data_IF_522867707569
#
_entry.id   IF_522867707569
#
_cell.length_a   1.000
_cell.length_b   1.000
_cell.length_c   1.000
_cell.angle_alpha   90.00
_cell.angle_beta   90.00
_cell.angle_gamma   90.00
#
_symmetry.space_group_name_H-M   'P 1'
#
loop_
_entity.id
_entity.type
_entity.pdbx_description
1 polymer ?
#
# COMPACT_ATOMS: atom_id res chain seq x y z
N UNK A 1 -12.51 14.30 -9.43
CA UNK A 1 -12.69 13.89 -7.90
C UNK A 1 -13.40 12.99 -7.80
N UNK A 2 -14.96 12.78 -8.80
CA UNK A 2 -15.69 11.93 -8.79
C UNK A 2 -15.18 10.61 -8.90
N UNK A 3 -14.48 10.47 -10.07
CA UNK A 3 -13.85 9.47 -10.59
C UNK A 3 -12.98 8.85 -9.59
N UNK A 4 -11.57 9.65 -9.21
CA UNK A 4 -10.87 9.20 -8.32
C UNK A 4 -11.74 8.24 -7.50
N UNK A 5 -12.78 8.76 -6.15
CA UNK A 5 -13.24 8.29 -5.19
C UNK A 5 -13.89 6.96 -5.82
N UNK A 6 -14.67 6.76 -7.21
CA UNK A 6 -15.10 5.63 -7.97
C UNK A 6 -13.97 4.30 -7.93
N UNK A 7 -12.91 4.76 -8.43
CA UNK A 7 -11.91 3.60 -8.20
C UNK A 7 -11.52 3.72 -7.14
N UNK A 8 -11.13 4.24 -5.84
CA UNK A 8 -10.81 4.12 -4.56
C UNK A 8 -11.84 3.03 -4.29
N UNK A 9 -13.19 3.23 -4.17
CA UNK A 9 -14.32 2.16 -4.22
C UNK A 9 -14.17 1.15 -4.41
N UNK A 10 -13.59 0.86 -5.51
CA UNK A 10 -13.40 -0.57 -6.37
C UNK A 10 -12.17 -1.34 -5.73
N UNK A 11 -11.10 -0.57 -5.13
CA UNK A 11 -10.11 -1.14 -4.43
C UNK A 11 -10.81 -1.52 -3.25
N UNK A 12 -11.83 -0.63 -2.58
CA UNK A 12 -12.09 -0.41 -0.49
C UNK A 12 -13.40 -1.66 -0.66
N UNK A 13 -14.21 -1.99 -1.55
CA UNK A 13 -15.11 -2.83 -1.44
C UNK A 13 -14.45 -3.83 -1.72
N UNK A 14 -13.07 -4.21 -2.20
CA UNK A 14 -12.55 -5.92 -2.59
C UNK A 14 -11.99 -6.47 -1.20
N UNK A 15 -11.84 -4.87 -0.04
CA UNK A 15 -10.91 -5.86 1.09
C UNK A 15 -11.50 -6.41 1.94
N UNK A 16 -10.63 -7.31 2.42
CA UNK A 16 -11.33 -8.28 3.15
C UNK A 16 -11.38 -7.40 4.95
N UNK A 17 -10.27 -6.26 4.86
CA UNK A 17 -10.67 -5.29 6.13
C UNK A 17 -10.56 -4.41 6.17
N UNK A 18 -11.39 -3.66 6.67
CA UNK A 18 -11.96 -2.13 6.14
C UNK A 18 -12.17 -1.28 7.90
N UNK A 19 -11.03 -0.37 7.84
CA UNK A 19 -10.85 0.38 9.35
C UNK A 19 -12.11 1.72 9.35
N UNK A 20 -11.93 2.25 7.44
CA UNK A 20 -12.40 3.61 7.34
C UNK A 20 -12.50 3.58 5.83
N UNK A 21 -13.62 4.46 5.66
CA UNK A 21 -13.46 4.66 4.20
C UNK A 21 -13.26 6.29 4.05
N UNK A 22 -12.09 6.89 3.42
CA UNK A 22 -11.77 8.22 2.95
C UNK A 22 -12.72 8.61 2.00
N UNK A 23 -13.03 10.49 2.31
CA UNK A 23 -13.77 11.27 0.88
C UNK A 23 -12.86 11.41 -0.02
N UNK A 24 -13.37 11.65 -1.27
CA UNK A 24 -12.29 12.09 -2.14
C UNK A 24 -12.01 13.17 -1.79
N UNK A 25 -12.52 14.62 -1.05
CA UNK A 25 -11.68 15.17 -0.42
C UNK A 25 -10.68 14.95 0.18
N UNK A 26 -10.89 14.00 1.17
CA UNK A 26 -9.36 13.89 1.63
C UNK A 26 -8.10 13.84 0.95
N UNK A 27 -8.39 12.99 -0.23
CA UNK A 27 -7.25 12.94 -1.37
C UNK A 27 -6.20 14.38 -1.81
N UNK A 28 -7.54 15.35 -1.60
CA UNK A 28 -7.05 16.33 -2.06
C UNK A 28 -6.32 17.63 -1.08
N UNK A 29 -7.19 17.33 -0.27
CA UNK A 29 -6.55 18.18 1.12
C UNK A 29 -5.61 18.00 1.87
N UNK A 30 -4.88 16.43 1.86
CA UNK A 30 -3.28 16.32 2.39
C UNK A 30 -2.71 16.88 0.88
N UNK A 31 -3.10 16.41 -0.57
CA UNK A 31 -2.18 17.10 -0.87
C UNK A 31 -1.88 18.91 -1.23
N UNK A 32 -2.85 19.31 -0.85
CA UNK A 32 -2.82 20.97 -0.95
C UNK A 32 -1.77 21.19 0.40
N UNK A 33 -2.22 20.46 1.58
CA UNK A 33 -1.76 20.84 2.90
C UNK A 33 -0.36 20.52 2.69
N UNK A 34 -0.12 18.86 2.67
CA UNK A 34 1.49 18.15 2.75
C UNK A 34 2.31 18.83 1.35
N UNK A 35 1.53 19.05 0.46
CA UNK A 35 2.60 19.80 -0.60
C UNK A 35 3.16 18.57 -1.28
N UNK A 36 5.08 18.68 -1.05
CA UNK A 36 5.89 17.84 -1.59
C UNK A 36 6.22 16.54 -0.65
N UNK A 37 5.62 16.71 0.41
CA UNK A 37 5.19 15.45 1.30
C UNK A 37 3.98 14.34 1.41
N UNK A 38 3.43 15.03 0.33
CA UNK A 38 2.59 13.77 -0.26
C UNK A 38 2.04 13.53 -1.63
N UNK A 39 2.37 12.51 -2.18
CA UNK A 39 1.79 12.52 -3.70
C UNK A 39 0.81 11.63 -3.80
N UNK A 40 0.09 12.68 -5.07
CA UNK A 40 -1.24 12.00 -5.25
C UNK A 40 -0.82 11.96 -7.38
N UNK A 41 -1.00 10.50 -7.80
CA UNK A 41 -0.73 10.67 -9.10
C UNK A 41 -1.99 9.53 -10.00
N UNK A 42 -2.17 10.04 -10.62
CA UNK A 42 -3.41 9.71 -11.56
C UNK A 42 -2.82 9.22 -12.87
N UNK A 43 -3.42 7.67 -13.19
CA UNK A 43 -3.47 6.79 -14.43
C UNK A 43 -4.39 7.06 -15.40
N UNK A 44 -4.23 7.49 -17.00
CA UNK A 44 -4.97 7.68 -17.82
C UNK A 44 -5.00 6.69 -19.24
N UNK A 45 -6.07 6.31 -19.63
CA UNK A 45 -6.18 5.52 -20.91
C UNK A 45 -7.19 6.04 -21.48
N UNK A 46 -7.04 6.81 -22.76
CA UNK A 46 -7.76 7.70 -23.61
C UNK A 46 -8.75 8.93 -23.08
N UNK A 47 -7.79 9.38 -22.62
CA UNK A 47 -8.33 10.62 -21.26
C UNK A 47 -9.38 10.46 -19.87
N UNK A 48 -9.53 9.32 -20.29
CA UNK A 48 -10.19 8.47 -18.51
C UNK A 48 -9.04 8.23 -17.76
N UNK A 49 -9.77 8.44 -16.48
CA UNK A 49 -8.92 8.22 -15.40
C UNK A 49 -8.72 6.31 -14.74
N UNK A 50 -8.23 5.80 -15.07
CA UNK A 50 -8.15 4.76 -14.83
C UNK A 50 -7.89 3.91 -13.16
N UNK A 51 -6.80 4.41 -13.00
CA UNK A 51 -5.92 4.58 -12.09
C UNK A 51 -5.51 5.52 -10.83
N UNK A 52 -5.12 5.64 -9.46
CA UNK A 52 -4.66 6.47 -9.09
C UNK A 52 -3.75 6.05 -7.94
N UNK A 53 -2.70 6.60 -7.05
CA UNK A 53 -1.95 6.06 -6.59
C UNK A 53 -1.61 7.38 -5.38
N UNK A 54 -1.37 7.17 -4.10
CA UNK A 54 -1.08 8.57 -3.19
C UNK A 54 0.04 7.53 -2.50
N UNK A 55 1.01 8.58 -1.61
CA UNK A 55 1.69 8.20 -0.74
C UNK A 55 2.24 9.21 0.33
N UNK A 56 2.93 9.15 1.43
CA UNK A 56 3.89 10.37 1.91
C UNK A 56 5.45 9.77 2.02
N UNK A 57 5.73 11.31 1.98
CA UNK A 57 7.46 11.30 2.08
C UNK A 57 7.77 11.66 3.42
N UNK A 58 8.78 11.32 4.06
CA UNK A 58 8.71 11.63 5.09
C UNK A 58 10.37 10.70 5.88
N UNK A 59 11.07 11.34 6.60
CA UNK A 59 12.15 10.98 7.05
C UNK A 59 12.92 9.50 6.54
N UNK A 60 13.33 9.90 5.13
CA UNK A 60 13.88 8.91 4.35
C UNK A 60 13.05 8.18 3.59
N UNK A 61 11.66 8.00 3.98
CA UNK A 61 10.60 6.97 3.44
C UNK A 61 9.83 7.18 2.47
N UNK A 62 9.46 6.38 1.65
CA UNK A 62 8.51 6.63 1.32
C UNK A 62 6.96 5.75 1.36
N UNK A 63 6.20 6.22 1.88
CA UNK A 63 5.21 5.24 2.04
C UNK A 63 4.02 5.03 1.37
N UNK A 64 3.72 3.86 0.94
CA UNK A 64 2.89 3.66 -0.25
C UNK A 64 1.23 3.60 0.45
N UNK A 65 0.47 5.00 0.25
CA UNK A 65 -1.06 5.00 1.19
C UNK A 65 -1.58 4.03 0.35
N UNK A 66 -2.82 4.75 -0.12
CA UNK A 66 -3.92 4.25 -1.24
C UNK A 66 -3.64 4.29 -2.35
N UNK A 67 -4.78 3.52 -2.93
CA UNK A 67 -4.52 3.01 -4.60
C UNK A 67 -6.01 3.28 -4.80
N UNK A 68 -6.01 2.95 -6.07
CA UNK A 68 -7.68 3.55 -6.89
C UNK A 68 -7.45 2.74 -7.95
N UNK A 69 -8.45 1.61 -8.69
CA UNK A 69 -7.80 0.83 -9.55
C UNK A 69 -9.39 0.38 -10.63
N UNK A 70 -9.19 0.70 -11.74
CA UNK A 70 -10.46 0.23 -12.35
C UNK A 70 -10.14 -0.89 -13.02
N UNK A 71 -10.69 -2.13 -12.56
CA UNK A 71 -10.16 -3.99 -12.43
C UNK A 71 -10.66 -4.12 -13.68
N UNK A 72 -11.27 -3.82 -14.69
CA UNK A 72 -11.57 -4.07 -15.78
C UNK A 72 -10.20 -3.89 -16.98
N UNK A 73 -9.64 -2.65 -16.55
CA UNK A 73 -8.79 -2.97 -17.04
C UNK A 73 -7.16 -2.87 -16.54
N UNK A 74 -7.37 -3.35 -15.54
CA UNK A 74 -5.67 -3.65 -14.61
C UNK A 74 -5.73 -5.26 -15.40
N UNK A 75 -6.24 -6.13 -15.86
CA UNK A 75 -5.19 -7.01 -16.00
C UNK A 75 -4.70 -6.68 -17.67
N UNK A 76 -5.26 -6.19 -18.46
CA UNK A 76 -4.64 -5.74 -20.02
C UNK A 76 -3.62 -4.98 -19.80
N UNK A 77 -3.34 -3.76 -18.89
CA UNK A 77 -2.37 -2.57 -18.84
C UNK A 77 -2.04 -2.89 -17.48
N UNK A 78 -1.93 -3.98 -16.25
CA UNK A 78 -0.91 -3.95 -15.46
C UNK A 78 -1.07 -2.92 -14.08
N UNK A 79 -1.91 -2.30 -14.38
CA UNK A 79 -2.19 -0.66 -13.59
C UNK A 79 -1.52 -1.12 -12.51
N UNK A 80 -2.01 -1.94 -11.49
CA UNK A 80 -1.18 -1.87 -10.36
C UNK A 80 0.24 -2.46 -10.51
N UNK A 81 0.65 -3.03 -11.06
CA UNK A 81 2.36 -3.76 -11.25
C UNK A 81 2.96 -2.23 -11.64
N UNK A 82 2.38 -1.27 -12.58
CA UNK A 82 3.05 -0.15 -12.63
C UNK A 82 2.90 1.11 -11.80
N UNK A 83 1.67 1.30 -10.50
CA UNK A 83 2.00 1.83 -9.65
C UNK A 83 2.99 1.29 -8.59
N UNK A 84 3.58 -0.34 -8.58
CA UNK A 84 4.67 -0.41 -8.08
C UNK A 84 5.64 0.39 -8.21
N UNK A 85 6.19 -0.18 -9.62
CA UNK A 85 7.14 0.66 -10.26
C UNK A 85 7.38 1.71 -10.59
N UNK A 86 5.76 3.07 -10.48
CA UNK A 86 6.02 4.27 -10.02
C UNK A 86 6.89 4.55 -8.65
N UNK A 87 5.98 3.66 -7.72
CA UNK A 87 6.63 4.37 -6.28
C UNK A 87 8.47 4.03 -6.26
N UNK A 88 8.85 2.97 -6.39
CA UNK A 88 10.51 2.40 -6.90
C UNK A 88 11.23 3.83 -7.90
N UNK A 89 10.58 4.38 -8.80
CA UNK A 89 10.97 5.55 -9.84
C UNK A 89 10.53 6.71 -8.87
N UNK A 90 9.67 7.02 -7.90
CA UNK A 90 9.76 8.31 -7.36
C UNK A 90 10.42 7.96 -6.01
N UNK A 91 10.76 6.79 -5.88
CA UNK A 91 12.12 6.74 -4.84
C UNK A 91 13.13 7.44 -5.25
N UNK A 92 13.81 6.68 -6.43
CA UNK A 92 15.20 6.76 -6.79
C UNK A 92 15.26 8.18 -6.67
N UNK A 93 14.58 8.94 -7.95
CA UNK A 93 14.35 10.09 -8.05
C UNK A 93 14.47 11.52 -6.79
N UNK A 94 13.68 10.56 -5.83
CA UNK A 94 13.78 11.51 -4.61
C UNK A 94 14.86 11.04 -3.60
N UNK A 95 15.80 10.34 -3.91
CA UNK A 95 17.09 9.66 -2.96
C UNK A 95 16.41 8.73 -1.43
N UNK A 96 15.04 8.72 -1.73
CA UNK A 96 14.22 7.64 -0.17
C UNK A 96 15.31 6.62 -0.07
N UNK A 97 15.76 6.21 0.66
CA UNK A 97 16.36 5.20 1.74
C UNK A 97 15.20 3.99 1.53
N UNK A 98 13.88 4.13 1.90
CA UNK A 98 13.02 3.02 1.80
C UNK A 98 11.82 3.06 1.55
N UNK A 99 10.80 2.02 1.44
CA UNK A 99 9.73 2.45 0.43
C UNK A 99 9.01 0.86 0.82
N UNK A 100 7.76 1.64 2.18
CA UNK A 100 6.79 0.54 2.77
C UNK A 100 5.88 0.72 1.51
N UNK A 101 5.61 -0.67 1.05
CA UNK A 101 4.23 -1.16 0.41
C UNK A 101 2.63 -1.62 1.11
N UNK A 102 3.20 -1.12 2.05
CA UNK A 102 1.68 -1.22 3.51
C UNK A 102 1.73 -2.79 3.48
N UNK A 103 0.53 -3.33 4.28
CA UNK A 103 -0.02 -4.68 4.60
C UNK A 103 -0.93 -5.47 3.66
N UNK A 104 -1.05 -5.46 2.55
CA UNK A 104 -1.68 -6.48 1.81
C UNK A 104 -1.08 -6.73 0.13
N UNK A 105 -1.64 -8.08 -0.04
CA UNK A 105 -0.79 -8.20 -1.47
C UNK A 105 0.61 -8.34 -1.39
N UNK A 106 1.18 -8.75 -0.92
CA UNK A 106 2.50 -9.20 -0.08
C UNK A 106 3.36 -10.29 -1.36
N UNK A 107 1.99 -10.92 -2.23
CA UNK A 107 2.73 -12.02 -3.26
C UNK A 107 3.60 -10.54 -4.18
N UNK A 108 2.29 -9.76 -4.90
CA UNK A 108 2.89 -9.12 -6.24
C UNK A 108 3.53 -8.10 -5.88
N UNK A 109 3.72 -7.82 -4.90
CA UNK A 109 4.84 -7.18 -3.95
C UNK A 109 6.23 -7.36 -3.87
N UNK A 110 5.91 -8.42 -3.51
CA UNK A 110 7.31 -9.23 -3.68
C UNK A 110 8.09 -9.67 -5.31
N UNK A 111 6.98 -9.36 -6.29
CA UNK A 111 7.66 -9.06 -7.49
C UNK A 111 8.71 -8.35 -7.91
N UNK A 112 8.56 -6.89 -7.18
CA UNK A 112 9.45 -5.92 -7.12
C UNK A 112 10.44 -5.85 -6.18
N UNK A 113 10.51 -7.22 -5.38
CA UNK A 113 11.75 -7.55 -4.53
C UNK A 113 11.42 -7.08 -3.30
N UNK A 114 10.47 -6.20 -2.91
CA UNK A 114 9.30 -6.33 -1.96
C UNK A 114 9.73 -7.77 -0.56
N UNK A 115 10.55 -7.37 0.62
CA UNK A 115 10.72 -8.72 1.56
C UNK A 115 9.04 -7.82 2.40
N UNK A 116 9.10 -9.15 3.41
CA UNK A 116 7.82 -9.24 4.77
C UNK A 116 8.43 -8.07 6.28
N UNK A 117 8.17 -8.36 6.50
CA UNK A 117 8.65 -7.07 7.99
C UNK A 117 7.60 -7.10 8.71
N UNK A 118 8.06 -8.14 9.73
CA UNK A 118 7.01 -8.18 10.81
C UNK A 118 6.77 -7.66 11.93
N UNK A 119 5.28 -7.14 12.16
CA UNK A 119 4.77 -6.03 12.56
C UNK A 119 3.74 -6.62 14.02
N UNK A 120 4.04 -6.03 14.95
CA UNK A 120 3.97 -5.86 16.19
C UNK A 120 2.17 -5.28 16.57
N UNK A 121 1.09 -5.97 16.81
CA UNK A 121 -0.09 -5.24 17.02
C UNK A 121 -0.59 -5.38 18.56
N UNK A 122 -0.21 -3.90 19.35
CA UNK A 122 -0.98 -4.15 20.70
C UNK A 122 -1.93 -3.78 20.94
N UNK A 123 -2.91 -4.25 21.60
CA UNK A 123 -4.12 -4.30 21.95
C UNK A 123 -4.64 -4.52 23.26
N UNK A 124 -5.27 -3.00 23.39
CA UNK A 124 -5.48 -3.34 25.23
C UNK A 124 -6.97 -2.72 25.70
N UNK A 125 -7.64 -3.04 26.11
CA UNK A 125 -9.62 -3.18 26.43
C UNK A 125 -8.80 -2.17 28.00
N UNK A 126 -9.97 -1.44 27.66
CA UNK A 126 -10.00 -0.51 29.00
C UNK A 126 -10.38 -1.07 30.36
N UNK A 127 -11.50 -1.97 30.16
CA UNK A 127 -11.89 -2.97 31.36
C UNK A 127 -11.17 -4.28 31.28
N UNK A 128 -10.99 -4.38 32.89
CA UNK A 128 -10.26 -5.40 32.70
C UNK A 128 -10.80 -7.34 32.48
N UNK A 129 -12.33 -6.99 32.67
CA UNK A 129 -12.57 -8.44 32.04
C UNK A 129 -12.73 -8.68 30.96
N UNK A 130 -12.69 -7.70 30.03
CA UNK A 130 -12.75 -8.05 28.21
C UNK A 130 -11.05 -8.27 27.49
N UNK A 131 -10.20 -7.26 28.58
CA UNK A 131 -9.17 -7.41 28.45
C UNK A 131 -8.35 -8.69 28.68
N UNK A 132 -8.60 -9.46 29.37
CA UNK A 132 -8.57 -10.79 29.98
C UNK A 132 -8.74 -11.95 28.43
N UNK A 133 -9.90 -11.58 28.39
CA UNK A 133 -10.81 -12.20 26.92
C UNK A 133 -9.89 -12.10 25.57
N UNK A 134 -9.67 -10.88 25.44
CA UNK A 134 -9.18 -10.19 24.13
C UNK A 134 -8.00 -11.37 24.40
N UNK A 135 -6.59 -12.01 25.27
CA UNK A 135 -5.88 -12.69 25.04
C UNK A 135 -5.95 -14.08 24.25
N UNK A 136 -7.21 -14.43 24.44
CA UNK A 136 -7.83 -16.19 24.09
C UNK A 136 -8.50 -15.77 22.75
N UNK A 137 -8.54 -14.33 22.65
CA UNK A 137 -9.76 -14.75 21.03
C UNK A 137 -8.20 -14.24 19.79
N UNK A 138 -7.85 -13.42 20.48
CA UNK A 138 -5.88 -12.91 19.35
C UNK A 138 -5.01 -13.86 19.56
N UNK A 139 -4.80 -15.22 20.10
CA UNK A 139 -4.32 -16.15 20.00
C UNK A 139 -4.67 -17.31 18.72
N UNK A 140 -6.05 -16.96 18.04
CA UNK A 140 -6.60 -17.28 16.96
C UNK A 140 -5.85 -17.38 15.95
N UNK A 141 -5.70 -15.36 15.72
CA UNK A 141 -5.36 -15.11 14.58
C UNK A 141 -3.92 -15.62 14.04
N UNK A 142 -3.79 -16.46 12.93
CA UNK A 142 -2.93 -16.24 12.07
C UNK A 142 -2.42 -15.80 11.47
N UNK A 143 -1.25 -15.51 10.74
CA UNK A 143 -0.99 -14.41 9.58
C UNK A 143 -1.27 -15.14 8.70
N UNK A 144 -1.37 -14.36 7.20
CA UNK A 144 -1.87 -14.80 6.03
C UNK A 144 -0.45 -15.25 5.16
N UNK A 145 -0.73 -16.55 4.95
CA UNK A 145 0.65 -17.25 4.18
C UNK A 145 0.31 -16.71 2.52
N UNK A 146 1.46 -16.33 2.04
CA UNK A 146 1.37 -15.79 0.91
C UNK A 146 2.91 -16.64 0.15
N UNK A 147 2.71 -16.87 -1.12
CA UNK A 147 4.46 -17.02 -1.15
C UNK A 147 5.49 -15.99 -2.26
N UNK A 148 6.02 -16.34 -1.61
CA UNK A 148 7.55 -14.58 -1.56
C UNK A 148 7.88 -15.28 -2.70
N UNK A 149 7.79 -14.70 -4.00
CA UNK A 149 8.56 -14.37 -5.64
C UNK A 149 9.52 -13.31 -5.20
N UNK A 150 11.05 -14.40 -5.58
CA UNK A 150 12.32 -13.94 -5.53
C UNK A 150 12.25 -12.66 -6.63
N UNK A 151 12.37 -11.76 -6.83
CA UNK A 151 12.69 -11.07 -7.90
C UNK A 151 14.24 -10.64 -7.89
N UNK A 152 15.21 -10.61 -7.31
CA UNK A 152 16.38 -10.66 -7.64
C UNK A 152 17.34 -11.88 -7.59
N UNK A 153 18.70 -12.25 -8.32
CA UNK A 153 19.35 -13.16 -8.18
C UNK A 153 20.02 -12.73 -7.42
N UNK A 154 20.07 -14.66 -6.61
CA UNK A 154 20.73 -14.19 -5.11
C UNK A 154 21.99 -13.73 -4.42
N UNK A 155 22.58 -13.56 -5.90
CA UNK A 155 24.14 -13.20 -5.17
C UNK A 155 23.57 -11.36 -5.37
N UNK A 156 22.84 -10.90 -5.92
CA UNK A 156 22.28 -9.64 -5.61
C UNK A 156 21.71 -9.01 -4.38
N UNK A 157 21.41 -10.45 -3.62
CA UNK A 157 20.57 -10.13 -2.11
C UNK A 157 21.63 -10.19 -1.08
N UNK A 158 22.87 -11.24 -1.45
CA UNK A 158 23.98 -11.07 -0.61
C UNK A 158 24.69 -9.62 -0.34
N UNK A 159 24.82 -8.95 -1.30
CA UNK A 159 24.97 -7.44 -1.74
C UNK A 159 24.53 -6.59 -0.57
N UNK A 160 23.22 -6.64 -0.84
CA UNK A 160 22.02 -5.67 -0.18
C UNK A 160 22.14 -5.91 1.51
N UNK A 161 22.04 -6.92 1.95
CA UNK A 161 22.70 -7.10 3.91
C UNK A 161 23.64 -6.84 4.63
N UNK A 162 24.84 -6.47 3.20
CA UNK A 162 25.96 -6.23 4.35
C UNK A 162 25.77 -4.51 4.77
#
# INVERSE_FOLDING_TARGET
REELHQLYNQVYDRADFKLGKLSAECFFNLKENLKDCFTLKGYFLDDKLVGFQSGFFYDGWLDAHFVGINYEHNYQYAIYQRMLYEYIRMAIERKVERISFGRTAMEIKSTVGAFPVDLKCYIRHRKKAPNALLKLLFGYVKPSEFNQRVAFKKRELEELEM
#
